data_IF_971532249721
#
_entry.id   IF_971532249721
#
_cell.length_a   1.000
_cell.length_b   1.000
_cell.length_c   1.000
_cell.angle_alpha   90.00
_cell.angle_beta   90.00
_cell.angle_gamma   90.00
#
_symmetry.space_group_name_H-M   'P 1'
#
loop_
_entity.id
_entity.type
_entity.pdbx_description
1 polymer ?
#
# COMPACT_ATOMS: atom_id res chain seq x y z
N UNK A 1 5.10 7.68 -11.06
CA UNK A 1 5.01 7.95 -9.83
C UNK A 1 5.54 8.94 -9.13
N UNK A 2 6.97 8.88 -8.80
CA UNK A 2 6.95 10.39 -8.03
C UNK A 2 6.60 11.70 -8.51
N UNK A 3 6.79 11.95 -9.97
CA UNK A 3 6.07 13.03 -10.71
C UNK A 3 4.20 13.11 -10.52
N UNK A 4 3.74 12.47 -10.19
CA UNK A 4 2.62 12.17 -9.62
C UNK A 4 2.16 12.75 -8.31
N UNK A 5 3.12 11.74 -7.34
CA UNK A 5 2.55 12.59 -6.47
C UNK A 5 2.79 13.86 -6.10
N UNK A 6 4.03 14.46 -6.77
CA UNK A 6 3.82 15.83 -6.46
C UNK A 6 3.65 16.79 -6.83
N UNK A 7 2.60 16.59 -8.12
CA UNK A 7 1.52 17.15 -8.48
C UNK A 7 0.39 17.04 -8.04
N UNK A 8 0.10 16.06 -7.17
CA UNK A 8 -0.89 15.88 -6.27
C UNK A 8 -0.79 16.33 -5.51
N UNK A 9 0.41 16.39 -4.75
CA UNK A 9 0.64 17.22 -3.09
C UNK A 9 0.24 18.56 -3.35
N UNK A 10 0.41 19.05 -4.96
CA UNK A 10 0.74 20.78 -5.05
C UNK A 10 -0.84 21.14 -4.96
N UNK A 11 -1.70 20.15 -6.06
CA UNK A 11 -3.29 20.64 -6.01
C UNK A 11 -3.77 20.29 -5.12
N UNK A 12 -3.42 19.46 -3.57
CA UNK A 12 -4.21 19.05 -2.82
C UNK A 12 -4.57 20.40 -2.01
N UNK A 13 -3.00 21.38 -2.04
CA UNK A 13 -2.64 22.62 -0.89
C UNK A 13 -3.19 23.79 -0.72
N UNK A 14 -5.00 23.50 -1.73
CA UNK A 14 -6.12 24.70 -1.96
C UNK A 14 -7.48 23.58 -1.83
N UNK A 15 -7.47 22.27 -0.68
CA UNK A 15 -8.24 22.08 -0.40
C UNK A 15 -9.67 22.89 0.35
N UNK A 16 -10.79 22.80 -1.55
CA UNK A 16 -12.14 23.53 -0.71
C UNK A 16 -12.71 22.91 0.02
N UNK A 17 -13.49 22.90 0.45
CA UNK A 17 -13.99 22.13 1.65
C UNK A 17 -15.20 21.55 0.96
N UNK A 18 -15.73 21.47 -0.44
CA UNK A 18 -16.63 20.78 -1.20
C UNK A 18 -15.84 19.77 -1.91
N UNK A 19 -14.50 19.39 -1.92
CA UNK A 19 -13.34 18.52 -2.42
C UNK A 19 -13.36 17.70 -1.74
N UNK A 20 -13.00 17.62 -0.06
CA UNK A 20 -13.16 16.99 0.78
C UNK A 20 -14.63 15.91 0.92
N UNK A 21 -15.68 16.85 1.05
CA UNK A 21 -16.97 15.84 1.13
C UNK A 21 -17.10 15.23 -0.44
N UNK A 22 -16.39 15.06 -1.75
CA UNK A 22 -16.60 14.74 -2.41
C UNK A 22 -15.47 13.59 -2.73
N UNK A 23 -15.27 13.53 -1.92
CA UNK A 23 -13.63 12.88 -1.74
C UNK A 23 -14.36 11.56 -0.97
N UNK A 24 -14.91 11.99 0.12
CA UNK A 24 -15.36 11.36 1.66
C UNK A 24 -16.40 10.21 0.94
N UNK A 25 -17.25 10.63 -0.27
CA UNK A 25 -18.12 9.91 -1.19
C UNK A 25 -17.48 9.15 -1.56
N UNK A 26 -16.62 9.62 -2.59
CA UNK A 26 -16.14 8.65 -3.65
C UNK A 26 -15.38 7.74 -3.44
N UNK A 27 -14.82 7.75 -2.22
CA UNK A 27 -13.67 6.75 -1.48
C UNK A 27 -14.46 5.45 -1.51
N UNK A 28 -15.94 5.65 -0.43
CA UNK A 28 -16.54 3.88 -0.10
C UNK A 28 -16.77 3.17 -2.36
N UNK A 29 -17.28 4.38 -3.40
CA UNK A 29 -17.60 3.82 -4.74
C UNK A 29 -16.54 3.38 -5.04
N UNK A 30 -14.74 4.43 -4.86
CA UNK A 30 -13.91 3.34 -5.44
C UNK A 30 -13.99 1.67 -4.86
N UNK A 31 -14.00 1.83 -3.12
CA UNK A 31 -13.90 0.92 -2.66
C UNK A 31 -14.31 -0.36 -2.83
N UNK A 32 -15.76 -0.15 -3.30
CA UNK A 32 -16.84 -1.65 -3.52
C UNK A 32 -16.70 -1.60 -5.47
N UNK A 33 -16.07 -0.88 -6.33
CA UNK A 33 -15.60 -0.75 -7.85
C UNK A 33 -14.31 -1.71 -7.83
N UNK A 34 -13.77 -1.43 -6.78
CA UNK A 34 -12.57 -2.48 -6.85
C UNK A 34 -12.49 -3.85 -6.34
N UNK A 35 -13.19 -4.07 -5.05
CA UNK A 35 -13.63 -5.08 -4.77
C UNK A 35 -14.81 -5.84 -5.85
N UNK A 36 -15.61 -5.63 -6.28
CA UNK A 36 -16.91 -6.28 -7.74
C UNK A 36 -15.81 -6.45 -8.61
N UNK A 37 -14.84 -5.95 -9.08
CA UNK A 37 -13.71 -6.37 -9.61
C UNK A 37 -12.90 -8.03 -9.69
N UNK A 38 -12.62 -7.57 -8.12
CA UNK A 38 -11.74 -8.21 -7.93
C UNK A 38 -12.58 -9.64 -7.61
N UNK A 39 -14.14 -9.70 -7.61
CA UNK A 39 -15.00 -10.54 -7.81
C UNK A 39 -15.73 -11.34 -9.10
N UNK A 40 -15.50 -10.27 -9.49
CA UNK A 40 -16.28 -10.86 -10.65
C UNK A 40 -15.26 -10.80 -11.84
N UNK A 41 -14.57 -10.16 -12.20
CA UNK A 41 -13.35 -10.44 -13.29
C UNK A 41 -12.69 -12.15 -13.44
N UNK A 42 -12.90 -13.31 -12.50
CA UNK A 42 -12.36 -14.20 -12.54
C UNK A 42 -13.40 -15.16 -13.01
N UNK A 43 -14.76 -14.50 -12.55
CA UNK A 43 -15.76 -15.46 -13.14
C UNK A 43 -16.14 -15.31 -14.58
N UNK A 44 -15.49 -14.25 -15.18
CA UNK A 44 -15.99 -13.94 -16.31
C UNK A 44 -14.69 -14.51 -17.31
N UNK A 45 -13.59 -15.20 -17.11
CA UNK A 45 -12.60 -15.88 -17.40
C UNK A 45 -11.35 -15.47 -17.57
N UNK A 46 -11.29 -14.10 -17.27
CA UNK A 46 -10.23 -13.30 -16.95
C UNK A 46 -9.00 -13.66 -16.22
N UNK A 47 -7.85 -14.01 -16.85
CA UNK A 47 -6.49 -14.33 -16.38
C UNK A 47 -6.12 -13.46 -15.08
N UNK A 48 -5.49 -13.52 -13.84
CA UNK A 48 -5.10 -12.64 -13.25
C UNK A 48 -4.02 -11.15 -14.11
N UNK A 49 -3.26 -11.79 -15.03
CA UNK A 49 -2.25 -11.24 -15.19
C UNK A 49 -3.51 -10.05 -16.12
N UNK A 50 -4.53 -10.27 -16.95
CA UNK A 50 -5.06 -9.21 -17.55
C UNK A 50 -5.68 -8.54 -17.15
N UNK A 51 -6.07 -8.73 -15.76
CA UNK A 51 -6.75 -7.98 -14.29
C UNK A 51 -5.93 -6.54 -14.23
N UNK A 52 -4.15 -6.65 -13.96
CA UNK A 52 -3.53 -5.70 -13.80
C UNK A 52 -3.49 -4.65 -14.84
N UNK A 53 -3.49 -5.43 -16.31
CA UNK A 53 -3.05 -4.42 -17.48
C UNK A 53 -4.63 -3.42 -17.82
N UNK A 54 -5.97 -3.89 -17.47
CA UNK A 54 -7.16 -3.61 -17.66
C UNK A 54 -7.14 -2.17 -17.21
N UNK A 55 -7.13 -1.03 -18.29
CA UNK A 55 -7.85 0.62 -18.29
C UNK A 55 -8.76 0.87 -16.81
N UNK A 56 -9.82 0.30 -16.72
CA UNK A 56 -10.12 0.31 -15.86
C UNK A 56 -9.86 0.32 -14.57
N UNK A 57 -8.92 -1.00 -13.87
CA UNK A 57 -8.63 -0.92 -12.58
C UNK A 57 -7.13 -0.15 -12.64
N UNK A 58 -6.81 0.41 -13.59
CA UNK A 58 -5.63 1.76 -13.57
C UNK A 58 -6.56 2.81 -12.95
N UNK A 59 -7.71 2.97 -13.58
CA UNK A 59 -8.83 4.06 -13.77
C UNK A 59 -9.57 4.21 -12.05
N UNK A 60 -9.65 2.98 -11.30
CA UNK A 60 -10.18 3.01 -10.18
C UNK A 60 -9.27 2.55 -9.39
N UNK A 61 -8.11 2.01 -9.27
CA UNK A 61 -6.69 2.72 -8.25
C UNK A 61 -6.53 4.09 -8.54
N UNK A 62 -6.60 4.85 -9.36
CA UNK A 62 -6.35 6.03 -9.31
C UNK A 62 -7.41 7.10 -8.86
N UNK A 63 -8.37 6.71 -9.28
CA UNK A 63 -9.54 7.38 -8.08
C UNK A 63 -9.59 6.82 -6.57
N UNK A 64 -9.27 5.67 -6.13
CA UNK A 64 -8.99 5.48 -4.63
C UNK A 64 -7.59 5.96 -4.15
N UNK A 65 -6.76 6.57 -4.92
CA UNK A 65 -5.46 6.99 -4.42
C UNK A 65 -6.16 8.56 -4.13
N UNK A 66 -6.43 9.26 -5.21
CA UNK A 66 -6.74 10.85 -5.35
C UNK A 66 -8.12 10.54 -4.18
N UNK A 67 -9.00 10.32 -4.20
CA UNK A 67 -9.74 9.64 -2.95
C UNK A 67 -9.36 9.74 -1.90
N UNK A 68 -8.43 9.19 -1.30
CA UNK A 68 -8.13 8.81 -0.14
C UNK A 68 -6.81 9.88 0.03
N UNK A 69 -6.38 10.75 -0.51
CA UNK A 69 -5.48 11.68 -0.55
C UNK A 69 -6.10 13.03 -0.21
N UNK A 70 -7.19 13.61 -0.92
CA UNK A 70 -8.10 14.49 -0.70
C UNK A 70 -9.49 13.95 0.53
N UNK A 71 -9.62 13.16 0.73
CA UNK A 71 -10.25 12.86 2.02
C UNK A 71 -9.77 13.37 3.21
N UNK A 72 -10.15 14.18 3.70
CA UNK A 72 -9.68 14.65 4.97
C UNK A 72 -10.13 13.74 5.85
N UNK A 73 -10.57 14.39 7.23
CA UNK A 73 -10.65 13.66 8.62
C UNK A 73 -12.30 12.07 8.13
N UNK A 74 -11.88 11.41 7.87
CA UNK A 74 -13.33 10.27 6.91
C UNK A 74 -13.20 9.32 7.84
N UNK A 75 -14.39 8.48 7.94
CA UNK A 75 -14.52 7.45 8.58
C UNK A 75 -13.55 6.05 8.01
N UNK A 76 -13.24 5.99 6.53
CA UNK A 76 -12.39 5.10 6.22
C UNK A 76 -10.65 5.27 6.43
N UNK A 77 -10.55 7.15 6.72
CA UNK A 77 -9.54 7.42 7.64
C UNK A 77 -9.06 6.76 8.85
N UNK A 78 -10.07 6.91 9.41
CA UNK A 78 -10.11 6.55 10.80
C UNK A 78 -10.11 5.14 10.93
N UNK A 79 -10.79 4.09 10.20
CA UNK A 79 -10.46 2.60 9.98
C UNK A 79 -9.06 2.40 9.42
N UNK A 80 -8.38 3.24 8.62
CA UNK A 80 -7.05 2.57 8.26
C UNK A 80 -5.91 3.17 9.41
N UNK A 81 -6.10 4.27 9.96
CA UNK A 81 -5.73 5.08 11.42
C UNK A 81 -5.76 4.02 12.22
N UNK A 82 -6.41 2.60 12.34
CA UNK A 82 -6.31 1.77 13.36
C UNK A 82 -4.43 1.04 13.87
N UNK A 83 -4.37 0.52 14.84
CA UNK A 83 -3.13 0.41 15.06
C UNK A 83 -3.03 -1.02 14.01
N UNK A 84 -3.74 -1.82 14.25
CA UNK A 84 -3.77 -3.02 13.24
C UNK A 84 -3.42 -2.63 11.35
N UNK A 85 -4.50 -2.00 11.33
CA UNK A 85 -4.17 -0.92 9.83
C UNK A 85 -2.56 -0.46 9.68
N UNK A 86 -2.43 0.46 10.54
CA UNK A 86 -1.02 0.93 10.03
C UNK A 86 0.10 0.09 10.48
N UNK A 87 0.03 -0.85 11.40
CA UNK A 87 1.40 -2.05 11.77
C UNK A 87 0.88 -2.91 9.81
N UNK A 88 0.06 -3.28 9.25
CA UNK A 88 -0.21 -4.43 8.54
C UNK A 88 0.58 -3.22 6.92
N UNK A 89 0.28 -2.08 7.11
CA UNK A 89 1.54 -1.44 6.34
C UNK A 89 2.36 -0.76 6.21
N UNK A 90 3.10 -0.87 7.32
CA UNK A 90 4.69 -0.98 7.58
C UNK A 90 5.13 -2.35 7.92
N UNK A 91 4.72 -3.54 7.29
CA UNK A 91 5.00 -4.56 7.44
C UNK A 91 4.88 -5.35 5.90
N UNK A 92 4.02 -4.24 4.86
CA UNK A 92 3.49 -4.82 3.55
C UNK A 92 4.46 -5.08 2.66
N UNK A 93 5.75 -4.61 2.65
CA UNK A 93 6.90 -4.53 1.71
C UNK A 93 7.47 -5.73 2.23
N UNK A 94 7.79 -6.45 3.68
CA UNK A 94 8.03 -7.41 3.72
C UNK A 94 7.71 -8.43 3.19
N UNK A 95 6.25 -8.37 3.55
CA UNK A 95 4.65 -9.72 3.11
C UNK A 95 5.03 -9.64 1.44
N UNK A 96 5.30 -8.73 1.08
CA UNK A 96 4.86 -8.62 -0.38
C UNK A 96 6.35 -9.67 -1.10
N UNK A 97 7.90 -9.80 -0.50
CA UNK A 97 8.79 -9.58 -1.35
C UNK A 97 8.96 -11.43 -0.66
N UNK A 98 8.57 -11.50 0.65
CA UNK A 98 8.94 -12.85 1.33
C UNK A 98 7.52 -14.09 0.95
N UNK A 99 6.09 -13.27 0.56
CA UNK A 99 5.02 -14.08 -0.17
C UNK A 99 5.23 -15.58 -0.93
N UNK A 100 6.00 -15.23 -1.54
CA UNK A 100 6.38 -15.78 -3.32
C UNK A 100 7.21 -16.92 -2.84
N UNK A 101 8.80 -16.87 -2.10
CA UNK A 101 9.66 -17.30 -1.81
C UNK A 101 9.25 -18.49 -0.25
N UNK A 102 8.36 -18.27 0.30
CA UNK A 102 7.90 -18.83 1.61
C UNK A 102 6.76 -19.97 0.67
N UNK A 103 5.66 -19.75 0.04
CA UNK A 103 4.66 -20.15 -1.00
C UNK A 103 5.56 -21.50 -1.46
N UNK A 104 6.78 -21.17 -1.84
CA UNK A 104 7.49 -22.12 -2.74
C UNK A 104 8.48 -23.16 -1.68
N UNK A 105 8.59 -22.80 -0.84
CA UNK A 105 9.64 -23.83 -0.14
C UNK A 105 8.35 -24.49 0.94
N UNK A 106 7.58 -24.16 0.87
CA UNK A 106 6.34 -24.83 1.73
C UNK A 106 5.90 -25.70 0.91
N UNK A 107 5.30 -25.46 -0.59
CA UNK A 107 5.14 -26.26 -1.55
C UNK A 107 5.87 -27.37 -1.55
N UNK A 108 6.83 -27.00 -1.73
CA UNK A 108 7.95 -28.22 -2.48
C UNK A 108 7.96 -28.99 -0.55
N UNK A 109 8.02 -29.10 0.41
CA UNK A 109 8.51 -29.55 1.71
C UNK A 109 7.30 -30.30 2.57
N UNK A 110 5.86 -29.26 1.90
CA UNK A 110 4.63 -30.05 2.57
C UNK A 110 3.60 -30.31 1.18
N UNK A 111 4.02 -30.95 0.46
CA UNK A 111 3.60 -31.20 -0.87
C UNK A 111 1.73 -31.45 -0.32
N UNK A 112 0.64 -30.68 -0.84
CA UNK A 112 -0.88 -31.47 -0.90
C UNK A 112 -1.54 -31.10 0.81
N UNK A 113 -0.31 -30.13 1.72
CA UNK A 113 -0.77 -30.22 3.27
C UNK A 113 -2.05 -29.14 3.17
N UNK A 114 -3.49 -29.78 3.90
CA UNK A 114 -4.53 -28.68 3.48
C UNK A 114 -4.49 -27.91 4.36
N UNK A 115 -3.41 -27.57 5.56
CA UNK A 115 -2.98 -26.37 5.70
C UNK A 115 -1.69 -25.31 5.08
N UNK A 116 -1.44 -25.81 4.09
CA UNK A 116 -0.36 -25.19 3.83
C UNK A 116 -0.16 -24.05 3.25
N UNK A 117 -1.37 -23.33 2.83
CA UNK A 117 -2.02 -21.46 2.26
C UNK A 117 -1.70 -21.15 4.10
N UNK A 118 -2.46 -21.73 5.06
CA UNK A 118 -2.43 -20.81 6.13
C UNK A 118 -0.94 -20.92 7.06
N UNK A 119 -0.05 -21.67 6.73
CA UNK A 119 0.96 -21.85 6.89
C UNK A 119 1.98 -21.04 6.87
N UNK A 120 1.50 -20.77 5.32
CA UNK A 120 2.54 -19.69 4.15
C UNK A 120 2.09 -18.31 4.37
N UNK A 121 1.07 -18.26 4.76
CA UNK A 121 0.10 -16.60 5.18
C UNK A 121 0.90 -16.37 6.51
N UNK A 122 0.54 -17.41 7.87
CA UNK A 122 1.72 -17.03 9.21
C UNK A 122 3.06 -16.78 9.33
N UNK A 123 3.90 -17.83 8.42
CA UNK A 123 5.51 -17.88 8.46
C UNK A 123 5.54 -16.96 7.61
N UNK A 124 4.69 -16.47 6.66
CA UNK A 124 5.61 -14.64 5.88
C UNK A 124 5.32 -13.66 6.66
N UNK A 125 4.06 -13.69 7.52
CA UNK A 125 3.82 -12.24 8.59
C UNK A 125 5.16 -12.71 9.40
N UNK A 126 5.30 -13.48 10.05
CA UNK A 126 6.19 -13.70 10.94
C UNK A 126 7.51 -13.09 10.85
N UNK A 127 8.03 -13.93 9.15
CA UNK A 127 9.37 -13.31 8.55
C UNK A 127 9.42 -11.94 8.22
N UNK A 128 8.19 -11.21 7.75
CA UNK A 128 8.26 -10.01 7.46
C UNK A 128 7.98 -9.09 8.63
N UNK A 129 7.64 -9.47 9.86
CA UNK A 129 7.75 -8.29 10.78
C UNK A 129 9.32 -8.93 11.19
N UNK A 130 9.72 -9.71 11.07
CA UNK A 130 11.79 -9.51 11.29
C UNK A 130 11.96 -8.94 10.95
N UNK A 131 11.97 -8.94 9.60
CA UNK A 131 12.51 -8.41 8.61
C UNK A 131 12.17 -7.03 8.56
N UNK A 132 10.93 -6.97 8.73
CA UNK A 132 10.35 -5.22 8.79
C UNK A 132 11.42 -4.45 10.45
N UNK A 133 11.48 -5.15 11.59
CA UNK A 133 12.27 -4.80 12.56
C UNK A 133 13.62 -4.69 12.46
N UNK A 134 14.18 -5.57 11.82
CA UNK A 134 15.60 -6.00 11.63
C UNK A 134 16.75 -5.29 10.55
N UNK A 135 15.36 -4.78 9.55
CA UNK A 135 16.63 -4.50 7.85
C UNK A 135 15.70 -3.11 7.59
N UNK A 136 14.39 -2.84 7.66
CA UNK A 136 13.45 -1.41 6.99
C UNK A 136 13.73 -0.61 7.82
N UNK A 137 13.28 -1.26 9.27
CA UNK A 137 13.23 0.12 10.12
C UNK A 137 15.06 0.71 10.76
N UNK A 138 16.26 -0.09 10.89
CA UNK A 138 17.16 0.45 11.18
C UNK A 138 17.77 1.70 9.89
N UNK A 139 17.54 1.14 8.23
CA UNK A 139 17.69 1.65 7.28
C UNK A 139 16.58 2.86 7.09
N UNK A 140 15.41 2.93 7.42
CA UNK A 140 14.48 3.94 7.31
C UNK A 140 15.42 5.20 8.36
N UNK A 141 15.53 4.63 9.54
CA UNK A 141 16.24 5.50 10.64
C UNK A 141 17.33 6.18 10.04
N UNK A 142 18.14 5.62 9.90
CA UNK A 142 19.58 5.60 8.75
C UNK A 142 19.41 6.55 7.64
N UNK A 143 18.46 6.41 6.88
CA UNK A 143 18.04 7.57 5.81
C UNK A 143 17.84 8.75 6.21
N UNK A 144 16.74 8.79 7.56
CA UNK A 144 16.34 10.17 7.69
C UNK A 144 16.97 11.09 8.33
N UNK A 145 18.42 10.50 9.26
CA UNK A 145 19.60 10.70 9.89
C UNK A 145 20.26 11.51 8.88
N UNK A 146 20.97 10.69 7.65
CA UNK A 146 21.38 11.11 6.56
C UNK A 146 21.05 12.27 5.29
N UNK A 147 19.72 12.67 5.25
CA UNK A 147 18.84 13.62 4.84
C UNK A 147 18.71 14.43 5.05
N UNK A 148 18.41 15.01 7.09
CA UNK A 148 18.58 15.89 8.05
C UNK A 148 20.32 16.53 8.05
N UNK A 149 20.95 15.48 8.29
CA UNK A 149 22.49 16.47 7.63
C UNK A 149 23.10 16.77 6.78
N UNK A 150 22.50 16.65 5.38
CA UNK A 150 22.49 17.18 3.98
C UNK A 150 21.84 18.48 4.20
N UNK A 151 20.70 18.48 4.77
CA UNK A 151 20.07 19.72 4.37
C UNK A 151 20.48 21.23 5.26
N UNK A 152 21.12 20.81 6.59
CA UNK A 152 21.88 21.26 7.38
C UNK A 152 23.50 21.46 6.83
N UNK A 153 23.85 20.54 6.57
CA UNK A 153 25.24 20.89 5.49
C UNK A 153 24.85 22.11 4.34
N UNK A 154 23.80 21.72 3.62
CA UNK A 154 23.55 22.95 2.63
C UNK A 154 23.24 24.56 2.99
N UNK A 155 22.41 24.40 4.09
CA UNK A 155 22.34 25.52 4.88
C UNK A 155 23.26 26.61 5.46
N UNK A 156 24.43 25.94 5.82
CA UNK A 156 25.52 26.16 6.07
C UNK A 156 26.27 27.21 4.69
N UNK A 157 26.38 26.07 4.14
CA UNK A 157 26.98 26.62 2.40
C UNK A 157 26.55 27.75 1.57
N UNK A 158 25.44 28.31 2.49
CA UNK A 158 24.64 29.29 1.00
C UNK A 158 23.77 30.01 2.01
N UNK A 159 25.17 31.34 2.79
CA UNK A 159 24.84 32.19 3.36
C UNK A 159 24.13 33.49 2.52
#
# INVERSE_FOLDING_TARGET
>A
MFSLGLIISILTRESHPKFDRMAAIGLPIFVIAYATVYFVYPRLGFTEHAIYVHPFVLLICAGLLLTSLAAGENWVNRLLSLPPAIWLGEVSFGIYLLHRPVGWALDVELPHHPFNKLGAVAVTMILAQVAHMAIEKPSRDALRKWGANLIDQRRISNP
#
